data_IF_937912940527
#
_entry.id   IF_937912940527
#
_cell.length_a   1.000
_cell.length_b   1.000
_cell.length_c   1.000
_cell.angle_alpha   90.00
_cell.angle_beta   90.00
_cell.angle_gamma   90.00
#
_symmetry.space_group_name_H-M   'P 1'
#
loop_
_entity.id
_entity.type
_entity.pdbx_description
1 polymer ?
#
# COMPACT_ATOMS: atom_id res chain seq x y z
N UNK A 1 -14.98 -12.78 14.11
CA UNK A 1 -13.87 -11.57 14.59
C UNK A 1 -12.99 -11.66 13.49
N UNK A 2 -12.30 -10.32 13.67
CA UNK A 2 -11.02 -10.09 12.87
C UNK A 2 -10.26 -10.64 12.47
N UNK A 3 -9.87 -11.24 13.89
CA UNK A 3 -8.54 -12.25 14.37
C UNK A 3 -9.10 -13.62 14.26
N UNK A 4 -9.65 -14.27 13.54
CA UNK A 4 -10.24 -15.72 13.51
C UNK A 4 -9.12 -16.42 12.80
N UNK A 5 -8.57 -17.88 13.68
CA UNK A 5 -7.56 -18.73 13.28
C UNK A 5 -7.80 -19.07 11.93
N UNK A 6 -9.40 -18.84 11.02
CA UNK A 6 -9.58 -19.20 9.82
C UNK A 6 -8.98 -17.98 8.51
N UNK A 7 -9.13 -17.07 9.02
CA UNK A 7 -8.58 -15.97 8.21
C UNK A 7 -7.14 -15.41 7.75
N UNK A 8 -7.13 -16.04 6.49
CA UNK A 8 -5.33 -15.79 5.44
C UNK A 8 -4.98 -14.21 6.12
N UNK A 9 -3.88 -14.61 6.63
CA UNK A 9 -3.09 -12.98 7.26
C UNK A 9 -2.78 -12.09 6.07
N UNK A 10 -2.48 -12.78 4.81
CA UNK A 10 -1.92 -12.03 3.65
C UNK A 10 -3.35 -11.59 2.95
N UNK A 11 -4.70 -12.33 3.49
CA UNK A 11 -6.23 -11.19 3.25
C UNK A 11 -6.40 -10.48 3.83
N UNK A 12 -6.10 -10.54 5.03
CA UNK A 12 -6.25 -9.42 6.23
C UNK A 12 -4.93 -8.18 6.02
N UNK A 13 -3.90 -8.49 5.77
CA UNK A 13 -2.74 -7.56 4.89
C UNK A 13 -3.65 -6.76 3.71
N UNK A 14 -3.93 -7.70 2.50
CA UNK A 14 -4.34 -6.81 1.66
C UNK A 14 -5.93 -6.38 1.73
N UNK A 15 -6.49 -6.58 2.56
CA UNK A 15 -7.99 -5.91 3.47
C UNK A 15 -7.72 -4.24 4.18
N UNK A 16 -6.80 -4.84 5.02
CA UNK A 16 -6.59 -3.12 6.08
C UNK A 16 -5.19 -2.36 4.84
N UNK A 17 -4.46 -3.04 4.05
CA UNK A 17 -4.09 -1.95 3.22
C UNK A 17 -4.99 -1.21 1.77
N UNK A 18 -6.43 -2.02 2.12
CA UNK A 18 -7.15 -1.10 1.40
C UNK A 18 -7.47 0.59 1.40
N UNK A 19 -7.98 0.58 0.27
CA UNK A 19 -8.07 2.34 0.43
C UNK A 19 -9.15 2.82 1.29
N UNK A 20 -10.05 2.00 1.10
CA UNK A 20 -11.67 2.37 1.88
C UNK A 20 -11.37 2.07 3.17
N UNK A 21 -10.43 0.74 3.84
CA UNK A 21 -9.94 0.66 5.02
C UNK A 21 -9.04 1.96 5.75
N UNK A 22 -8.06 2.14 4.65
CA UNK A 22 -7.15 3.60 5.06
C UNK A 22 -8.19 4.67 5.26
N UNK A 23 -9.20 4.58 4.58
CA UNK A 23 -9.73 6.19 4.83
C UNK A 23 -10.55 6.20 6.13
N UNK A 24 -11.44 4.98 6.16
CA UNK A 24 -11.78 4.79 7.84
C UNK A 24 -11.29 4.36 8.52
N UNK A 25 -9.85 4.41 8.81
CA UNK A 25 -9.05 3.98 10.12
C UNK A 25 -8.42 5.75 10.03
N UNK A 26 -8.72 6.86 8.74
CA UNK A 26 -8.53 8.11 9.46
C UNK A 26 -9.36 8.60 9.62
N UNK A 27 -10.90 8.35 9.54
CA UNK A 27 -11.76 9.15 10.20
C UNK A 27 -12.11 8.41 11.86
N UNK A 28 -11.43 7.15 11.82
CA UNK A 28 -11.62 6.79 13.43
C UNK A 28 -10.55 7.56 14.35
N UNK A 29 -9.18 7.41 13.57
CA UNK A 29 -8.16 7.92 14.79
C UNK A 29 -7.09 8.48 13.52
N UNK A 30 -6.90 9.73 13.47
CA UNK A 30 -6.42 10.57 12.68
C UNK A 30 -4.86 10.72 12.91
N UNK A 31 -4.79 9.61 14.20
CA UNK A 31 -3.19 10.00 14.91
C UNK A 31 -2.54 8.47 14.31
N UNK A 32 -1.30 8.40 13.54
CA UNK A 32 -0.84 6.79 13.82
C UNK A 32 -1.05 5.71 14.32
N UNK A 33 -1.47 5.97 15.55
CA UNK A 33 -1.23 4.94 16.90
C UNK A 33 -2.80 4.36 16.54
N UNK A 34 -2.96 3.29 15.77
CA UNK A 34 -4.16 2.08 15.82
C UNK A 34 -4.29 1.42 17.57
N UNK A 35 -5.47 1.52 18.22
CA UNK A 35 -5.50 0.26 19.11
C UNK A 35 -6.34 -0.82 18.22
N UNK A 36 -6.24 -1.77 19.25
CA UNK A 36 -7.31 -3.37 19.09
C UNK A 36 -8.81 -2.59 19.17
N UNK A 37 -8.79 -1.60 20.24
CA UNK A 37 -10.13 -1.10 20.12
C UNK A 37 -11.16 -1.03 18.86
N UNK A 38 -10.00 0.06 17.73
CA UNK A 38 -10.06 0.98 16.45
C UNK A 38 -10.43 -0.12 15.73
N UNK A 39 -9.86 -1.19 15.40
CA UNK A 39 -9.77 -1.79 14.67
C UNK A 39 -10.93 -3.35 14.67
N UNK A 40 -11.77 -2.95 15.79
CA UNK A 40 -12.58 -3.97 16.44
C UNK A 40 -14.01 -3.32 15.81
N UNK A 41 -14.20 -1.60 15.46
CA UNK A 41 -15.32 -1.20 15.00
C UNK A 41 -14.88 -0.92 13.28
N UNK A 42 -14.23 -1.64 12.75
CA UNK A 42 -14.30 -1.75 11.49
C UNK A 42 -14.80 -2.62 11.22
N UNK A 43 -16.08 -2.25 9.75
CA UNK A 43 -16.65 -2.93 9.30
C UNK A 43 -16.06 -4.55 8.77
N UNK A 44 -16.06 -5.57 9.55
CA UNK A 44 -15.88 -6.79 8.57
C UNK A 44 -17.12 -7.50 8.18
N UNK A 45 -16.57 -8.11 7.08
CA UNK A 45 -17.23 -8.82 6.38
C UNK A 45 -16.45 -9.74 6.17
N UNK A 46 -17.32 -11.08 6.58
CA UNK A 46 -16.76 -12.56 5.79
C UNK A 46 -16.84 -12.77 4.23
N UNK A 47 -15.00 -12.80 3.73
CA UNK A 47 -15.57 -12.82 2.39
C UNK A 47 -15.72 -14.10 1.64
N UNK A 48 -16.20 -14.14 0.54
CA UNK A 48 -16.31 -15.63 0.00
C UNK A 48 -14.81 -16.04 0.03
N UNK A 49 -14.62 -17.37 -0.10
CA UNK A 49 -13.53 -17.86 0.01
C UNK A 49 -12.89 -17.52 -1.43
N UNK A 50 -13.30 -17.35 -2.73
CA UNK A 50 -12.54 -17.19 -4.05
C UNK A 50 -12.29 -15.81 -3.84
N UNK A 51 -12.80 -14.70 -2.60
CA UNK A 51 -12.57 -13.58 -3.13
C UNK A 51 -10.89 -13.13 -1.49
N UNK A 52 -11.06 -14.35 -0.49
CA UNK A 52 -10.20 -14.38 0.04
C UNK A 52 -8.84 -14.84 -0.71
N UNK A 53 -9.07 -15.59 -1.48
CA UNK A 53 -7.68 -16.38 -2.33
C UNK A 53 -6.89 -15.53 -2.83
N UNK A 54 -8.24 -14.82 -3.84
CA UNK A 54 -7.61 -13.59 -4.95
C UNK A 54 -7.06 -12.58 -4.15
N UNK A 55 -7.47 -11.32 -2.93
CA UNK A 55 -6.36 -10.87 -1.90
C UNK A 55 -5.54 -11.40 -1.64
N UNK A 56 -5.54 -12.26 -1.16
CA UNK A 56 -4.20 -13.13 -0.58
C UNK A 56 -3.26 -13.19 -1.41
N UNK A 57 -3.61 -13.88 -2.57
CA UNK A 57 -2.56 -13.84 -3.64
C UNK A 57 -1.73 -12.18 -4.15
N UNK A 58 -2.78 -11.49 -4.32
CA UNK A 58 -2.65 -10.29 -4.40
C UNK A 58 -1.64 -9.16 -3.73
N UNK A 59 -1.87 -9.70 -2.49
CA UNK A 59 -1.62 -8.81 -1.22
C UNK A 59 0.00 -9.92 -1.11
N UNK A 60 0.08 -11.59 -1.56
CA UNK A 60 1.37 -11.91 -1.50
C UNK A 60 2.36 -11.44 -2.76
N UNK A 61 2.09 -11.31 -3.65
CA UNK A 61 2.28 -10.47 -5.13
C UNK A 61 2.91 -9.38 -4.39
N UNK A 62 2.04 -8.11 -3.76
CA UNK A 62 2.60 -6.90 -3.30
C UNK A 62 3.82 -7.05 -2.27
N UNK A 63 3.58 -7.75 -0.92
CA UNK A 63 5.21 -8.08 -0.45
C UNK A 63 5.76 -8.50 -1.20
N UNK A 64 5.98 -9.12 -2.07
CA UNK A 64 7.24 -10.09 -2.87
C UNK A 64 7.80 -8.52 -3.77
N UNK A 65 7.08 -7.65 -3.96
CA UNK A 65 7.61 -6.25 -4.48
C UNK A 65 7.92 -5.04 -3.61
N UNK A 66 7.42 -5.34 -2.30
CA UNK A 66 7.68 -4.43 -1.44
C UNK A 66 9.11 -4.80 -1.25
N UNK A 67 9.43 -6.17 -0.85
CA UNK A 67 10.66 -6.35 -0.43
C UNK A 67 11.97 -5.78 -1.48
N UNK A 68 11.25 -6.24 -2.60
CA UNK A 68 12.09 -5.90 -4.04
C UNK A 68 12.72 -4.49 -3.65
N UNK A 69 11.58 -3.69 -3.55
CA UNK A 69 11.68 -2.27 -3.45
C UNK A 69 12.71 -1.36 -2.17
N UNK A 70 12.95 -2.69 -1.03
CA UNK A 70 13.82 -2.46 -0.06
C UNK A 70 15.33 -2.47 -0.67
N UNK A 71 15.80 -3.21 -1.54
CA UNK A 71 17.10 -2.84 -2.02
C UNK A 71 17.36 -1.60 -2.47
N UNK A 72 15.99 -0.56 -2.86
CA UNK A 72 17.05 0.17 -3.71
C UNK A 72 16.85 1.98 -2.54
N UNK A 73 16.60 1.42 -0.91
CA UNK A 73 15.93 2.40 -0.11
C UNK A 73 17.45 2.86 0.11
N UNK A 74 18.30 3.20 0.55
CA UNK A 74 19.41 3.75 1.20
C UNK A 74 19.25 3.80 2.39
N UNK A 75 18.41 3.70 2.90
CA UNK A 75 18.28 3.69 4.62
C UNK A 75 17.29 2.17 4.96
N UNK A 76 17.43 1.02 4.29
CA UNK A 76 17.12 0.01 4.60
C UNK A 76 18.56 -0.89 4.36
N UNK A 77 18.80 -1.48 5.99
CA UNK A 77 19.61 -2.63 5.95
C UNK A 77 19.80 -3.86 4.31
N UNK A 78 18.80 -3.74 3.84
CA UNK A 78 18.90 -4.84 3.00
C UNK A 78 19.07 -4.03 1.31
N UNK A 79 20.27 -2.92 1.30
CA UNK A 79 20.63 -1.68 0.62
C UNK A 79 21.23 -2.44 -0.18
N UNK A 80 21.34 -1.89 -1.83
CA UNK A 80 22.01 -2.75 -2.72
C UNK A 80 22.69 -1.91 -3.57
N UNK A 81 24.17 -1.23 -3.43
CA UNK A 81 24.54 -0.33 -3.95
C UNK A 81 24.87 -0.29 -5.53
N UNK A 82 24.93 -1.86 -5.65
CA UNK A 82 24.72 -2.21 -7.62
C UNK A 82 23.24 -1.41 -8.07
N UNK A 83 22.14 -1.67 -6.88
CA UNK A 83 20.64 -1.22 -7.49
C UNK A 83 20.83 1.11 -7.49
N UNK A 84 21.80 1.31 -8.25
CA UNK A 84 21.60 2.73 -8.38
C UNK A 84 22.25 3.16 -10.08
N UNK A 85 22.18 2.10 -10.66
CA UNK A 85 22.40 2.43 -12.31
C UNK A 85 21.08 2.72 -13.03
N UNK A 86 21.37 3.32 -14.30
CA UNK A 86 20.25 4.33 -15.03
C UNK A 86 19.16 3.02 -15.62
N UNK A 87 19.51 1.47 -15.17
CA UNK A 87 18.64 0.56 -15.69
C UNK A 87 18.13 0.05 -14.76
N UNK A 88 18.44 0.40 -13.76
CA UNK A 88 17.44 0.72 -11.88
C UNK A 88 16.39 1.62 -12.13
N UNK A 89 16.92 2.74 -12.57
CA UNK A 89 15.77 3.84 -12.36
C UNK A 89 14.18 3.06 -13.45
N UNK A 90 14.32 2.40 -14.26
CA UNK A 90 13.27 1.48 -15.20
C UNK A 90 12.93 0.43 -14.41
N UNK A 91 13.56 -0.06 -13.60
CA UNK A 91 13.38 -1.34 -13.30
C UNK A 91 12.37 -0.65 -12.00
N UNK A 92 13.07 -0.17 -11.48
CA UNK A 92 11.98 0.53 -9.88
C UNK A 92 10.88 1.18 -10.28
N UNK A 93 10.43 2.51 -11.55
CA UNK A 93 9.53 2.73 -12.00
C UNK A 93 8.45 1.69 -12.39
N UNK A 94 9.03 0.04 -13.03
CA UNK A 94 8.03 -0.93 -13.68
C UNK A 94 7.70 -1.50 -12.37
N UNK A 95 8.43 -1.54 -11.29
CA UNK A 95 7.71 -2.26 -9.31
C UNK A 95 6.54 -1.58 -9.03
N UNK A 96 6.99 -0.27 -9.35
CA UNK A 96 5.99 0.64 -8.48
C UNK A 96 4.54 0.95 -9.30
N UNK A 97 4.47 0.62 -10.89
CA UNK A 97 3.64 0.29 -11.63
C UNK A 97 3.25 -0.74 -11.13
N UNK A 98 3.96 -1.87 -11.28
CA UNK A 98 2.78 -3.35 -10.60
C UNK A 98 2.55 -2.94 -9.01
N UNK A 99 2.82 -2.40 -8.06
CA UNK A 99 2.52 -2.38 -6.86
C UNK A 99 0.92 -1.66 -6.86
N UNK A 100 1.07 -0.63 -7.80
CA UNK A 100 -0.02 0.31 -8.11
C UNK A 100 -1.06 -0.63 -8.73
N UNK A 101 -1.21 -0.97 -9.57
CA UNK A 101 -2.04 -2.43 -10.19
C UNK A 101 -2.50 -3.17 -9.02
N UNK A 102 -1.37 -3.73 -8.12
CA UNK A 102 -2.16 -4.78 -7.67
C UNK A 102 -2.81 -3.61 -6.53
N UNK A 103 -2.23 -3.12 -6.00
CA UNK A 103 -3.47 -1.67 -4.90
C UNK A 103 -4.41 -1.67 -5.46
N UNK A 104 -4.86 -0.77 -6.34
CA UNK A 104 -6.13 -0.74 -7.33
C UNK A 104 -6.82 -1.71 -7.60
N UNK A 105 -5.83 -3.04 -8.05
CA UNK A 105 -6.86 -4.37 -8.01
C UNK A 105 -7.74 -4.73 -6.29
N UNK A 106 -6.66 -5.17 -5.74
CA UNK A 106 -7.51 -5.08 -4.19
C UNK A 106 -8.64 -4.11 -3.96
N UNK A 107 -8.25 -2.47 -3.95
CA UNK A 107 -9.13 -1.77 -3.89
C UNK A 107 -10.97 -2.30 -4.32
N UNK A 108 -10.66 -2.57 -5.72
CA UNK A 108 -11.86 -2.62 -6.17
C UNK A 108 -12.51 -3.92 -5.79
N UNK A 109 -12.01 -4.79 -5.47
CA UNK A 109 -12.20 -6.13 -4.80
C UNK A 109 -13.09 -5.89 -3.46
N UNK A 110 -12.10 -5.30 -2.78
CA UNK A 110 -13.24 -4.44 -1.28
C UNK A 110 -13.91 -3.62 -1.69
N UNK A 111 -13.90 -2.75 -2.15
CA UNK A 111 -14.85 -1.74 -2.94
C UNK A 111 -16.57 -2.96 -3.55
N UNK A 112 -16.13 -3.43 -4.00
CA UNK A 112 -17.24 -4.08 -4.57
C UNK A 112 -17.97 -5.27 -3.27
N UNK A 113 -16.98 -5.67 -2.20
CA UNK A 113 -17.27 -6.62 -1.59
C UNK A 113 -18.15 -5.67 -0.16
N UNK A 114 -17.97 -4.39 -0.39
CA UNK A 114 -18.59 -3.75 0.44
C UNK A 114 -19.99 -2.98 -0.11
N UNK A 115 -19.87 -3.06 -1.38
CA UNK A 115 -20.91 -2.36 -1.95
C UNK A 115 -20.89 -1.31 -2.06
N UNK A 116 -20.10 -0.24 -2.27
CA UNK A 116 -19.59 1.28 -2.06
C UNK A 116 -19.73 1.98 -3.05
N UNK A 117 -20.74 2.64 -3.32
CA UNK A 117 -20.95 3.39 -4.11
C UNK A 117 -19.98 4.55 -5.01
N UNK A 118 -20.23 5.05 -6.07
CA UNK A 118 -18.86 5.88 -7.03
C UNK A 118 -18.88 6.98 -6.04
N UNK A 119 -19.75 7.69 -5.43
CA UNK A 119 -19.47 9.09 -4.34
C UNK A 119 -18.56 8.79 -3.14
N UNK A 120 -18.45 7.25 -2.86
CA UNK A 120 -17.23 7.24 -1.88
C UNK A 120 -15.82 7.00 -2.79
N UNK A 121 -15.92 6.16 -3.99
CA UNK A 121 -14.69 6.43 -4.85
C UNK A 121 -14.61 7.39 -4.97
N UNK A 122 -14.79 8.29 -5.33
CA UNK A 122 -14.36 9.99 -5.50
C UNK A 122 -13.98 10.79 -4.15
N UNK A 123 -13.87 10.68 -3.13
CA UNK A 123 -13.63 10.75 -1.86
C UNK A 123 -12.11 10.28 -1.90
N UNK A 124 -12.65 8.80 -1.96
CA UNK A 124 -10.82 8.15 -1.81
C UNK A 124 -9.23 9.14 -2.75
N UNK A 125 -10.15 9.27 -3.66
CA UNK A 125 -9.05 9.50 -4.53
C UNK A 125 -8.18 10.98 -4.37
N UNK A 126 -9.03 11.59 -3.80
CA UNK A 126 -8.97 13.18 -3.15
C UNK A 126 -8.06 12.83 -1.43
N UNK A 127 -8.18 11.84 -1.14
CA UNK A 127 -7.60 12.18 0.21
C UNK A 127 -6.11 11.72 0.08
N UNK A 128 -5.16 12.47 0.86
CA UNK A 128 -3.98 13.11 0.75
C UNK A 128 -3.25 11.49 2.23
N UNK A 129 -4.25 10.80 2.82
CA UNK A 129 -3.75 9.62 3.30
C UNK A 129 -3.52 8.26 2.81
N UNK A 130 -4.77 7.96 1.42
CA UNK A 130 -4.37 6.96 0.69
C UNK A 130 -3.31 6.96 -0.27
N UNK A 131 -2.82 8.20 -0.43
CA UNK A 131 -1.86 8.37 -1.65
C UNK A 131 -0.42 8.26 -1.51
N UNK A 132 -0.11 7.79 -0.11
CA UNK A 132 1.29 8.51 0.36
C UNK A 132 1.96 7.07 0.05
N UNK A 133 2.52 6.68 -1.09
CA UNK A 133 3.50 6.09 -1.01
C UNK A 133 4.89 6.90 -1.11
N UNK A 134 5.64 6.36 -0.31
CA UNK A 134 6.85 6.52 0.47
C UNK A 134 7.97 6.46 -0.68
N UNK A 135 7.84 5.89 -1.58
CA UNK A 135 8.76 5.64 -3.14
C UNK A 135 8.50 6.99 -3.79
N UNK A 136 7.10 7.12 -4.07
CA UNK A 136 6.61 8.27 -5.02
C UNK A 136 7.70 9.43 -4.71
N UNK A 137 7.81 9.93 -3.04
CA UNK A 137 8.61 11.11 -2.56
C UNK A 137 9.85 10.62 -2.99
N UNK A 138 10.49 9.46 -3.01
CA UNK A 138 12.00 9.00 -2.95
C UNK A 138 12.07 9.55 -4.86
N UNK A 139 11.14 8.82 -5.61
CA UNK A 139 11.60 9.23 -7.03
C UNK A 139 11.36 10.95 -7.14
N UNK A 140 10.73 11.61 -6.55
CA UNK A 140 10.36 13.42 -6.52
C UNK A 140 11.74 13.57 -5.93
N UNK A 141 12.25 13.24 -5.14
CA UNK A 141 14.11 13.35 -4.23
C UNK A 141 15.13 13.23 -5.28
N UNK A 142 14.76 12.44 -6.22
CA UNK A 142 15.68 11.79 -6.81
C UNK A 142 16.15 12.77 -8.21
N UNK A 143 14.62 13.28 -8.40
CA UNK A 143 14.22 14.05 -9.78
C UNK A 143 14.75 15.35 -9.41
N UNK A 144 15.14 15.65 -8.18
CA UNK A 144 15.88 17.36 -7.66
C UNK A 144 17.11 17.28 -8.78
N UNK A 145 17.24 18.25 -9.43
CA UNK A 145 18.42 18.54 -10.00
C UNK A 145 19.58 18.29 -8.57
N UNK A 146 20.95 17.37 -8.42
CA UNK A 146 21.75 18.24 -7.81
C UNK A 146 22.05 19.04 -7.24
N UNK A 147 21.19 19.82 -6.32
CA UNK A 147 21.57 21.04 -5.80
C UNK A 147 22.86 21.49 -5.44
N UNK A 148 23.85 21.58 -6.44
CA UNK A 148 25.28 21.93 -6.24
C UNK A 148 25.45 22.32 -4.69
N UNK A 149 25.94 21.83 -3.91
CA UNK A 149 25.79 22.04 -2.37
C UNK A 149 27.17 23.05 -2.77
N UNK A 150 26.95 24.62 -3.35
CA UNK A 150 27.95 25.67 -2.92
C UNK A 150 27.77 26.11 -1.75
N UNK A 151 28.77 24.95 -0.63
CA UNK A 151 28.81 25.95 0.53
C UNK A 151 30.40 25.77 -0.19
N UNK A 152 30.31 27.24 0.02
CA UNK A 152 31.70 28.05 0.57
C UNK A 152 32.53 26.77 1.65
#
# INVERSE_FOLDING_TARGET
ALFSERTDILYLLGFLNSSLIRLMLGILNPTVNFQIGDLRKLPYIEPPEEVEISVADLAGQAVAIAKDLETYDSRSPKFEASSISQTTRQNLEELLGQEAKLQSRIDQIILDLYGVGSSLKAALANSAWVNRSSYRNYLQELERPAIASSRR
#
